data_IF_489373559633
#
_entry.id   IF_489373559633
#
_cell.length_a   1.000
_cell.length_b   1.000
_cell.length_c   1.000
_cell.angle_alpha   90.00
_cell.angle_beta   90.00
_cell.angle_gamma   90.00
#
_symmetry.space_group_name_H-M   'P 1'
#
loop_
_entity.id
_entity.type
_entity.pdbx_description
1 polymer ?
#
# COMPACT_ATOMS: atom_id res chain seq x y z
N UNK A 1 -17.75 16.82 3.13
CA UNK A 1 -16.66 17.70 3.86
C UNK A 1 -15.86 16.65 3.52
N UNK A 2 -14.50 17.27 2.96
CA UNK A 2 -13.67 15.79 2.63
C UNK A 2 -12.35 15.78 3.55
N UNK A 3 -12.07 14.98 4.80
CA UNK A 3 -11.02 15.34 5.61
C UNK A 3 -9.90 14.41 4.73
N UNK A 4 -8.92 13.86 5.63
CA UNK A 4 -7.96 13.13 4.97
C UNK A 4 -8.19 11.54 4.97
N UNK A 5 -7.98 11.24 4.26
CA UNK A 5 -8.24 9.49 3.92
C UNK A 5 -7.52 9.11 4.92
N UNK A 6 -8.17 7.65 4.93
CA UNK A 6 -7.33 6.68 5.89
C UNK A 6 -5.92 6.59 5.79
N UNK A 7 -5.10 6.45 4.66
CA UNK A 7 -3.53 5.88 4.80
C UNK A 7 -3.41 7.20 5.23
N UNK A 8 -4.02 8.63 4.64
CA UNK A 8 -3.33 10.03 4.87
C UNK A 8 -2.97 9.35 6.68
N UNK A 9 -3.96 9.30 7.16
CA UNK A 9 -4.53 9.80 8.72
C UNK A 9 -2.91 9.18 9.34
N UNK A 10 -3.00 7.74 8.71
CA UNK A 10 -2.11 6.28 9.37
C UNK A 10 -0.64 7.23 8.93
N UNK A 11 0.22 7.60 7.74
CA UNK A 11 1.14 7.80 7.55
C UNK A 11 1.25 9.38 8.64
N UNK A 12 0.26 10.39 8.25
CA UNK A 12 0.63 11.11 9.97
C UNK A 12 1.03 10.70 10.88
N UNK A 13 0.02 9.79 11.81
CA UNK A 13 0.25 9.19 13.07
C UNK A 13 1.96 8.92 13.24
N UNK A 14 2.20 8.44 11.86
CA UNK A 14 3.39 7.82 11.99
C UNK A 14 4.86 8.78 11.92
N UNK A 15 4.48 9.88 10.99
CA UNK A 15 5.21 10.81 11.00
C UNK A 15 5.09 12.02 12.50
N UNK A 16 4.21 12.05 12.92
CA UNK A 16 3.68 13.08 13.82
C UNK A 16 4.51 11.95 15.44
N UNK A 17 4.40 11.22 15.35
CA UNK A 17 5.05 9.67 16.32
C UNK A 17 6.92 10.10 16.35
N UNK A 18 7.27 10.39 15.11
CA UNK A 18 8.79 10.91 15.57
C UNK A 18 9.53 12.58 15.40
N UNK A 19 8.43 13.52 15.78
CA UNK A 19 8.64 14.49 16.21
C UNK A 19 8.38 14.98 17.61
N UNK A 20 9.31 15.68 17.90
CA UNK A 20 9.34 16.42 19.38
C UNK A 20 7.93 16.77 19.75
N UNK A 21 7.82 16.68 20.80
CA UNK A 21 6.78 17.38 21.71
C UNK A 21 6.33 19.15 21.42
N UNK A 22 7.84 19.76 22.09
CA UNK A 22 7.63 20.93 21.31
C UNK A 22 7.60 21.26 20.21
N UNK A 23 7.65 21.02 18.91
CA UNK A 23 7.33 20.53 17.59
C UNK A 23 5.84 20.51 17.37
N UNK A 24 5.51 19.11 17.70
CA UNK A 24 4.35 18.81 17.72
C UNK A 24 3.08 19.90 18.18
N UNK A 25 2.77 20.45 19.18
CA UNK A 25 2.49 21.76 19.98
C UNK A 25 2.44 22.81 19.13
N UNK A 26 3.49 23.22 18.74
CA UNK A 26 4.17 24.20 17.97
C UNK A 26 3.43 24.27 16.09
N UNK A 27 3.01 22.90 15.85
CA UNK A 27 2.10 22.41 14.93
C UNK A 27 1.07 22.43 15.08
N UNK A 28 0.39 21.67 16.34
CA UNK A 28 -1.07 21.86 16.67
C UNK A 28 -1.47 23.36 16.38
N UNK A 29 -0.61 24.21 17.14
CA UNK A 29 -1.14 25.82 17.11
C UNK A 29 -1.18 26.27 15.86
N UNK A 30 -0.91 25.87 14.85
CA UNK A 30 -0.45 26.72 13.48
C UNK A 30 -1.65 25.55 12.70
N UNK A 31 -1.97 24.47 12.81
CA UNK A 31 -3.35 24.30 12.35
C UNK A 31 -4.55 24.31 13.04
N UNK A 32 -4.69 24.74 14.12
CA UNK A 32 -6.14 25.53 15.13
C UNK A 32 -6.23 26.93 15.09
N UNK A 33 -5.14 27.56 14.31
CA UNK A 33 -4.79 29.28 14.49
C UNK A 33 -4.62 29.52 16.14
N UNK A 34 -4.37 28.76 16.79
CA UNK A 34 -4.59 29.57 18.21
C UNK A 34 -5.43 28.88 18.58
N UNK A 35 -6.80 28.63 18.38
CA UNK A 35 -8.75 28.14 18.63
C UNK A 35 -8.26 27.47 19.82
N UNK A 36 -7.22 26.42 19.64
CA UNK A 36 -7.64 24.99 20.70
C UNK A 36 -5.77 24.80 21.23
N UNK A 37 -5.76 25.17 22.28
CA UNK A 37 -4.70 24.68 23.41
C UNK A 37 -4.74 23.59 23.57
N UNK A 38 -3.16 22.85 23.27
CA UNK A 38 -3.40 21.42 23.47
C UNK A 38 -2.14 21.30 24.49
N UNK A 39 -2.39 20.39 25.33
CA UNK A 39 -1.50 20.15 26.45
C UNK A 39 -0.69 18.60 26.43
N UNK A 40 -1.61 17.76 25.87
CA UNK A 40 -0.93 16.59 25.13
C UNK A 40 -0.13 15.76 24.10
N UNK A 41 0.78 14.88 23.67
CA UNK A 41 1.04 14.73 22.66
C UNK A 41 0.03 14.08 21.82
N UNK A 42 -0.93 13.24 22.56
CA UNK A 42 -1.58 12.11 22.22
C UNK A 42 -3.16 13.21 21.62
N UNK A 43 -3.40 14.24 22.20
CA UNK A 43 -4.32 15.23 21.97
C UNK A 43 -3.94 15.96 20.93
N UNK A 44 -2.85 16.30 20.88
CA UNK A 44 -2.13 17.08 19.53
C UNK A 44 -2.26 16.23 18.16
N UNK A 45 -1.75 15.01 18.21
CA UNK A 45 -2.01 14.50 17.09
C UNK A 45 -3.48 14.29 16.64
N UNK A 46 -4.57 14.11 17.54
CA UNK A 46 -5.57 13.84 16.93
C UNK A 46 -6.25 15.35 16.65
N UNK A 47 -6.09 16.38 16.92
CA UNK A 47 -6.10 17.38 16.33
C UNK A 47 -5.63 18.03 15.47
N UNK A 48 -4.37 17.76 15.07
CA UNK A 48 -3.57 17.79 14.23
C UNK A 48 -4.62 17.40 12.78
N UNK A 49 -4.40 15.76 13.06
CA UNK A 49 -5.34 15.00 12.13
C UNK A 49 -6.43 15.32 11.67
N UNK A 50 -7.51 16.25 12.98
CA UNK A 50 -9.16 16.40 12.84
C UNK A 50 -9.25 17.62 12.04
N UNK A 51 -8.47 18.55 12.25
CA UNK A 51 -8.13 19.83 11.70
C UNK A 51 -7.56 20.33 10.16
N UNK A 52 -6.63 19.14 9.79
CA UNK A 52 -5.65 19.05 8.61
C UNK A 52 -7.38 18.77 7.68
N UNK A 53 -7.02 19.14 6.62
CA UNK A 53 -8.13 19.11 5.46
C UNK A 53 -7.13 18.66 4.01
N UNK A 54 -6.06 19.25 4.16
CA UNK A 54 -5.30 19.06 2.95
C UNK A 54 -3.72 18.43 3.54
N UNK A 55 -3.21 16.93 3.16
CA UNK A 55 -2.12 16.15 3.44
C UNK A 55 -0.73 16.97 2.80
N UNK A 56 -1.05 17.62 2.30
CA UNK A 56 -0.04 18.48 1.10
C UNK A 56 0.61 19.56 1.78
N UNK A 57 -0.30 20.50 2.03
CA UNK A 57 -0.35 21.59 3.10
C UNK A 57 0.72 21.69 4.39
N UNK A 58 0.23 20.24 5.06
CA UNK A 58 0.44 19.90 6.35
C UNK A 58 2.26 19.81 6.05
N UNK A 59 2.53 18.76 4.94
CA UNK A 59 3.80 18.39 5.17
C UNK A 59 4.61 19.53 4.31
N UNK A 60 4.15 20.28 3.85
CA UNK A 60 4.88 21.39 3.61
C UNK A 60 5.29 22.52 4.56
N UNK A 61 4.34 22.63 5.83
CA UNK A 61 4.65 23.09 6.94
C UNK A 61 6.45 22.91 7.44
N UNK A 62 6.62 24.26 8.16
CA UNK A 62 7.94 24.55 8.40
C UNK A 62 8.39 23.68 9.43
N UNK A 63 7.46 23.30 10.72
CA UNK A 63 8.00 22.05 11.13
C UNK A 63 7.87 20.77 10.95
N UNK A 64 7.25 20.36 9.29
CA UNK A 64 7.60 19.22 9.25
C UNK A 64 8.83 19.03 8.56
N UNK A 65 10.10 18.41 9.04
CA UNK A 65 11.00 18.35 8.05
C UNK A 65 11.44 17.62 7.21
N UNK A 66 12.35 17.87 6.47
CA UNK A 66 12.95 17.09 4.96
C UNK A 66 13.39 15.81 5.51
N UNK A 67 14.12 15.94 6.79
CA UNK A 67 14.64 14.47 7.25
C UNK A 67 13.39 13.47 8.04
N UNK A 68 12.02 14.33 8.58
CA UNK A 68 11.14 13.36 9.10
C UNK A 68 10.31 12.66 8.06
N UNK A 69 10.35 13.39 7.08
CA UNK A 69 9.27 12.31 5.73
C UNK A 69 10.60 11.56 4.92
N UNK A 70 11.53 12.20 4.79
CA UNK A 70 12.92 10.83 4.98
C UNK A 70 12.64 10.03 5.41
N UNK A 71 12.96 9.82 6.61
CA UNK A 71 12.99 8.62 7.76
C UNK A 71 11.92 8.01 7.54
N UNK A 72 10.34 8.99 7.37
CA UNK A 72 9.32 7.91 7.52
C UNK A 72 8.80 7.19 6.11
N UNK A 73 9.18 7.39 4.83
CA UNK A 73 9.53 6.96 3.57
C UNK A 73 10.83 5.82 3.60
N UNK A 74 11.64 5.86 3.91
CA UNK A 74 12.26 4.50 4.21
C UNK A 74 12.01 3.32 5.45
N UNK A 75 11.11 4.18 6.53
CA UNK A 75 10.34 3.09 7.09
C UNK A 75 8.97 2.15 6.31
N UNK A 76 8.96 3.02 5.60
CA UNK A 76 7.73 2.51 4.37
C UNK A 76 8.34 1.68 3.33
N UNK A 77 9.49 1.45 3.64
CA UNK A 77 10.17 1.25 2.24
C UNK A 77 10.69 1.61 0.67
N UNK A 78 10.58 3.04 1.13
CA UNK A 78 10.52 3.82 0.08
C UNK A 78 12.05 4.41 0.08
N UNK A 79 12.89 4.07 -1.16
CA UNK A 79 14.02 3.89 -1.00
C UNK A 79 14.20 5.59 -1.50
N UNK A 80 14.43 6.78 -0.79
CA UNK A 80 14.97 8.25 -1.44
C UNK A 80 16.35 8.19 -1.83
N UNK A 81 16.83 9.10 -2.56
CA UNK A 81 18.37 9.55 -2.60
C UNK A 81 18.55 10.25 -1.60
N UNK A 82 19.65 10.57 -0.39
CA UNK A 82 19.57 11.25 0.44
C UNK A 82 19.49 12.52 -0.09
N UNK A 83 19.81 13.08 -0.79
CA UNK A 83 20.37 14.51 -1.60
C UNK A 83 18.28 15.01 -2.03
N UNK A 84 17.79 14.08 -2.06
CA UNK A 84 15.79 14.25 -2.38
C UNK A 84 15.88 15.98 -1.50
N UNK A 85 15.49 16.60 -2.40
CA UNK A 85 14.44 18.15 -1.56
C UNK A 85 13.01 17.50 -1.48
N UNK A 86 12.42 18.71 -0.16
CA UNK A 86 11.54 18.59 0.43
C UNK A 86 10.25 18.50 -0.64
N UNK A 87 10.59 19.21 -1.80
CA UNK A 87 9.09 19.10 -2.42
C UNK A 87 8.82 17.61 -3.43
N UNK A 88 10.09 16.60 -3.78
CA UNK A 88 10.03 15.62 -4.39
C UNK A 88 10.05 14.73 -2.97
N UNK A 89 10.13 14.87 -2.17
CA UNK A 89 9.78 13.80 -0.86
C UNK A 89 8.14 14.02 -0.28
N UNK A 90 7.44 15.02 -0.15
CA UNK A 90 6.40 15.72 0.10
C UNK A 90 5.39 14.81 -1.43
N UNK A 91 5.98 15.01 -2.45
CA UNK A 91 4.91 14.36 -3.66
C UNK A 91 4.98 12.93 -3.47
N UNK A 92 5.97 12.05 -3.38
CA UNK A 92 6.45 10.82 -3.33
C UNK A 92 5.36 10.54 -1.88
N UNK A 93 5.17 10.98 -0.72
CA UNK A 93 4.47 10.50 0.51
C UNK A 93 3.17 10.41 -0.22
N UNK A 94 2.94 11.65 -0.33
CA UNK A 94 1.44 11.86 -1.63
C UNK A 94 0.93 10.77 -2.41
N UNK A 95 1.79 10.53 -3.57
CA UNK A 95 1.73 9.51 -4.00
C UNK A 95 2.13 7.76 -3.96
N UNK A 96 2.90 8.05 -2.37
CA UNK A 96 2.46 6.68 -1.60
C UNK A 96 1.23 6.79 -1.26
N UNK A 97 0.54 7.65 -0.54
CA UNK A 97 -0.91 7.42 0.44
C UNK A 97 -1.59 7.29 -0.74
N UNK A 98 -2.09 7.76 -1.69
CA UNK A 98 -2.91 7.47 -3.12
C UNK A 98 -2.46 6.09 -3.44
N UNK A 99 -1.19 5.73 -3.82
CA UNK A 99 -0.96 4.33 -4.06
C UNK A 99 -1.41 2.83 -3.44
N UNK A 100 -1.43 3.28 -1.81
CA UNK A 100 -1.63 2.88 -0.47
C UNK A 100 -3.33 2.53 -0.80
N UNK A 101 -3.69 2.09 -1.88
CA UNK A 101 -4.95 0.57 -2.25
C UNK A 101 -3.99 -0.93 -1.90
N UNK A 102 -2.73 -1.09 -1.40
CA UNK A 102 -2.72 -2.04 -0.63
C UNK A 102 -1.91 -2.04 -0.09
N UNK A 103 -2.76 -1.94 1.65
CA UNK A 103 -2.11 -2.12 2.33
C UNK A 103 -1.09 -3.38 2.48
N UNK A 104 -0.61 -3.87 2.95
CA UNK A 104 0.29 -4.98 3.60
C UNK A 104 -0.53 -5.43 4.67
N UNK A 105 -1.91 -6.01 4.17
CA UNK A 105 -2.47 -6.90 4.82
C UNK A 105 -2.23 -8.16 3.45
N UNK A 106 -2.39 -9.27 4.26
CA UNK A 106 -2.48 -10.74 3.54
C UNK A 106 -3.69 -10.66 3.30
N UNK A 107 -4.59 -9.76 2.75
CA UNK A 107 -6.17 -9.66 2.60
C UNK A 107 -6.17 -11.35 2.43
N UNK A 108 -6.08 -11.75 3.30
CA UNK A 108 -6.78 -13.57 2.85
C UNK A 108 -8.62 -13.31 2.50
N UNK A 109 -8.84 -12.70 0.98
CA UNK A 109 -10.18 -12.88 0.50
C UNK A 109 -10.06 -14.59 0.73
N UNK A 110 -10.98 -15.15 1.34
CA UNK A 110 -11.28 -16.40 1.44
C UNK A 110 -11.04 -16.85 0.08
N UNK A 111 -9.76 -17.75 -0.72
CA UNK A 111 -9.71 -18.56 -1.26
C UNK A 111 -9.10 -17.60 -2.42
N UNK A 112 -9.70 -16.69 -3.10
CA UNK A 112 -9.48 -15.89 -5.01
C UNK A 112 -7.77 -15.17 -4.67
N UNK A 113 -7.59 -14.95 -4.02
CA UNK A 113 -6.00 -13.72 -4.52
C UNK A 113 -5.10 -13.89 -3.52
N UNK A 114 -4.48 -13.35 -3.83
CA UNK A 114 -2.62 -13.44 -3.16
C UNK A 114 -2.02 -12.27 -3.54
N UNK A 115 -1.19 -11.96 -2.95
CA UNK A 115 -0.26 -11.12 -3.36
C UNK A 115 1.01 -11.14 -2.55
N UNK A 116 2.69 -10.46 -3.25
CA UNK A 116 3.61 -10.37 -2.29
C UNK A 116 4.61 -10.04 -2.88
N UNK A 117 5.44 -9.17 -2.58
CA UNK A 117 6.64 -8.56 -3.21
C UNK A 117 7.97 -8.81 -2.73
N UNK A 118 8.72 -9.24 -3.52
CA UNK A 118 10.26 -9.18 -3.26
C UNK A 118 10.56 -8.33 -2.87
N UNK A 119 12.10 -8.38 -1.95
CA UNK A 119 13.45 -7.58 -1.45
C UNK A 119 13.94 -7.09 -2.68
N UNK A 120 13.78 -7.87 -3.69
CA UNK A 120 14.59 -8.14 -5.24
C UNK A 120 14.04 -6.82 -6.47
N UNK A 121 12.50 -6.16 -5.68
CA UNK A 121 11.60 -5.35 -6.79
C UNK A 121 10.79 -5.95 -7.73
N UNK A 122 10.70 -7.61 -7.63
CA UNK A 122 9.47 -8.58 -8.05
C UNK A 122 8.43 -8.46 -7.53
N UNK A 123 7.48 -7.61 -8.08
CA UNK A 123 5.99 -8.02 -7.24
C UNK A 123 5.29 -9.28 -7.90
N UNK A 124 4.23 -10.05 -7.08
CA UNK A 124 3.84 -11.53 -7.52
C UNK A 124 2.20 -11.10 -7.24
N UNK A 125 1.73 -11.77 -8.50
CA UNK A 125 0.16 -11.40 -7.75
C UNK A 125 -0.50 -13.16 -8.36
N UNK A 126 -0.83 -13.45 -7.31
CA UNK A 126 -1.76 -15.08 -7.95
C UNK A 126 -3.19 -14.84 -7.40
N UNK A 127 -3.78 -15.21 -9.02
CA UNK A 127 -5.33 -15.05 -8.71
C UNK A 127 -5.99 -16.83 -9.14
N UNK A 128 -7.15 -17.14 -8.51
CA UNK A 128 -7.99 -18.15 -8.89
C UNK A 128 -9.25 -18.02 -9.33
N UNK A 129 -10.11 -17.89 -10.02
CA UNK A 129 -11.12 -18.18 -10.55
C UNK A 129 -11.63 -19.07 -11.59
N UNK A 130 -13.20 -18.65 -12.04
CA UNK A 130 -13.68 -19.80 -12.73
C UNK A 130 -13.56 -19.43 -14.37
N UNK A 131 -13.46 -20.18 -15.41
CA UNK A 131 -13.50 -19.97 -16.68
C UNK A 131 -15.36 -20.25 -17.38
N UNK A 132 -15.39 -19.97 -17.77
CA UNK A 132 -17.20 -19.94 -18.33
C UNK A 132 -16.84 -19.81 -19.87
N UNK A 133 -17.95 -20.92 -20.32
CA UNK A 133 -18.74 -20.01 -21.99
C UNK A 133 -19.84 -19.95 -21.80
N UNK A 134 -20.61 -18.62 -22.26
CA UNK A 134 -21.69 -18.61 -22.04
C UNK A 134 -22.04 -18.49 -20.50
N UNK A 135 -23.30 -19.46 -19.77
CA UNK A 135 -23.78 -19.77 -18.81
C UNK A 135 -23.04 -20.55 -18.22
N UNK A 136 -22.39 -21.72 -18.77
CA UNK A 136 -21.21 -22.82 -18.63
C UNK A 136 -20.42 -22.50 -17.79
N UNK A 137 -20.23 -22.87 -16.38
CA UNK A 137 -18.73 -22.90 -15.74
C UNK A 137 -18.29 -24.25 -16.85
N UNK A 138 -16.95 -23.91 -17.32
CA UNK A 138 -16.16 -25.30 -17.50
C UNK A 138 -15.11 -25.64 -16.88
N UNK A 139 -14.68 -24.87 -15.65
CA UNK A 139 -13.69 -25.45 -14.81
C UNK A 139 -13.57 -23.97 -14.20
N UNK A 140 -12.03 -24.22 -13.58
CA UNK A 140 -11.67 -23.51 -12.54
C UNK A 140 -10.10 -23.12 -13.07
N UNK A 141 -9.22 -21.74 -12.84
CA UNK A 141 -8.13 -21.36 -12.94
C UNK A 141 -7.25 -20.67 -11.97
N UNK A 142 -6.11 -21.36 -11.93
CA UNK A 142 -5.12 -20.69 -11.09
C UNK A 142 -4.24 -19.83 -12.14
N UNK A 143 -4.14 -18.53 -11.65
CA UNK A 143 -2.80 -17.71 -12.44
C UNK A 143 -2.17 -16.84 -12.08
N UNK A 144 -0.94 -16.49 -12.47
CA UNK A 144 0.12 -16.27 -11.33
C UNK A 144 0.97 -14.90 -12.10
N UNK A 145 1.35 -13.78 -12.12
CA UNK A 145 1.89 -12.86 -13.17
C UNK A 145 3.09 -12.23 -11.65
N UNK A 146 4.29 -12.43 -12.20
CA UNK A 146 5.25 -11.81 -11.90
C UNK A 146 5.59 -10.59 -12.50
N UNK A 147 5.55 -9.42 -11.77
CA UNK A 147 5.57 -7.79 -12.12
C UNK A 147 6.70 -7.78 -11.89
N UNK A 148 7.44 -7.05 -13.01
CA UNK A 148 8.92 -5.60 -12.49
C UNK A 148 8.14 -4.33 -12.68
N UNK A 149 8.40 -3.71 -11.82
CA UNK A 149 7.65 -1.96 -11.62
C UNK A 149 9.01 -1.17 -13.30
N UNK A 150 8.62 -0.70 -14.13
CA UNK A 150 9.13 0.36 -14.44
C UNK A 150 10.34 1.55 -14.25
N UNK A 151 11.46 1.29 -14.26
CA UNK A 151 12.19 2.64 -13.50
C UNK A 151 11.75 4.12 -13.76
N UNK A 152 11.18 3.96 -15.79
CA UNK A 152 11.31 5.13 -16.21
C UNK A 152 9.83 5.75 -16.40
N UNK A 153 8.81 5.43 -15.49
CA UNK A 153 7.70 5.78 -15.78
C UNK A 153 7.08 5.27 -14.55
N UNK A 154 6.52 6.09 -13.49
CA UNK A 154 5.60 5.64 -12.64
C UNK A 154 4.33 4.85 -12.84
N UNK A 155 4.18 3.82 -11.87
CA UNK A 155 3.11 2.95 -12.08
C UNK A 155 2.86 2.03 -13.50
N UNK A 156 4.15 2.50 -13.82
CA UNK A 156 3.94 1.18 -15.18
C UNK A 156 5.28 -0.27 -14.85
N UNK A 157 3.97 -1.13 -15.29
CA UNK A 157 4.45 -2.70 -14.86
C UNK A 157 4.63 -3.45 -16.35
N UNK A 158 6.07 -3.96 -16.22
CA UNK A 158 6.30 -5.29 -17.43
C UNK A 158 5.95 -6.66 -16.47
N UNK A 159 5.24 -7.27 -17.28
CA UNK A 159 5.19 -8.85 -16.69
C UNK A 159 6.13 -9.55 -17.22
N UNK A 160 7.40 -10.31 -16.21
CA UNK A 160 8.44 -10.80 -16.38
C UNK A 160 7.90 -12.39 -16.45
N UNK A 161 6.85 -13.14 -15.86
CA UNK A 161 6.38 -14.08 -16.37
C UNK A 161 4.89 -14.29 -15.60
N UNK A 162 4.55 -15.10 -17.01
CA UNK A 162 2.93 -16.06 -16.09
C UNK A 162 3.10 -17.17 -15.75
N UNK A 163 2.58 -17.78 -15.46
CA UNK A 163 2.26 -19.33 -14.58
C UNK A 163 0.40 -19.66 -14.40
N UNK A 164 0.13 -20.40 -15.64
CA UNK A 164 -1.42 -20.58 -15.53
C UNK A 164 -1.62 -22.24 -15.15
N UNK A 165 -2.38 -22.15 -14.54
CA UNK A 165 -3.34 -23.47 -14.34
C UNK A 165 -4.59 -23.80 -14.41
N UNK A 166 -5.05 -24.39 -15.33
CA UNK A 166 -6.40 -25.05 -15.72
C UNK A 166 -6.78 -26.67 -15.28
N UNK A 167 -7.79 -26.16 -14.65
CA UNK A 167 -8.99 -27.68 -14.31
C UNK A 167 -10.40 -27.51 -14.99
N UNK A 168 -10.03 -28.12 -15.59
CA UNK A 168 -11.84 -28.89 -16.54
C UNK A 168 -12.50 -29.60 -16.13
N UNK A 169 -14.07 -29.31 -16.26
CA UNK A 169 -14.84 -30.23 -15.45
C UNK A 169 -14.85 -31.46 -15.70
N UNK A 170 -14.61 -32.00 -16.96
CA UNK A 170 -14.55 -33.24 -16.93
C UNK A 170 -13.19 -34.43 -16.54
N UNK A 171 -12.44 -33.63 -15.84
CA UNK A 171 -11.71 -33.98 -14.52
C UNK A 171 -11.99 -34.17 -12.94
N UNK A 172 -13.20 -33.30 -13.11
CA UNK A 172 -13.93 -33.49 -11.40
C UNK A 172 -14.91 -34.35 -11.38
N UNK A 173 -15.37 -35.42 -12.26
CA UNK A 173 -16.19 -36.52 -11.88
C UNK A 173 -17.61 -35.89 -11.72
N UNK A 174 -18.20 -34.85 -12.20
CA UNK A 174 -19.37 -35.14 -11.78
C UNK A 174 -20.28 -34.25 -10.60
N UNK A 175 -19.36 -34.12 -9.64
CA UNK A 175 -19.78 -33.51 -8.53
C UNK A 175 -19.32 -32.20 -8.23
N UNK A 176 -20.06 -31.33 -7.87
CA UNK A 176 -20.16 -29.73 -7.24
C UNK A 176 -18.31 -29.38 -7.90
N UNK A 177 -18.71 -28.37 -8.80
CA UNK A 177 -16.96 -27.35 -8.85
C UNK A 177 -16.73 -27.14 -7.43
N UNK A 178 -15.77 -27.32 -7.13
CA UNK A 178 -15.30 -26.46 -5.86
C UNK A 178 -14.91 -25.40 -5.86
N UNK A 179 -15.06 -24.61 -5.15
CA UNK A 179 -14.82 -23.02 -4.97
C UNK A 179 -13.61 -22.87 -5.55
N UNK A 180 -13.32 -21.91 -6.34
CA UNK A 180 -12.01 -21.50 -6.81
C UNK A 180 -11.32 -20.94 -6.01
N UNK A 181 -9.85 -21.63 -5.52
CA UNK A 181 -9.11 -21.31 -4.48
C UNK A 181 -7.58 -21.88 -5.06
N UNK A 182 -6.82 -20.88 -4.26
CA UNK A 182 -5.32 -21.13 -4.95
C UNK A 182 -4.49 -21.79 -4.35
N UNK A 183 -3.71 -23.13 -5.10
CA UNK A 183 -3.58 -24.50 -4.46
C UNK A 183 -1.67 -23.96 -3.85
N UNK A 184 -1.14 -22.67 -4.51
CA UNK A 184 -0.14 -22.55 -3.99
C UNK A 184 0.32 -21.84 -2.49
N UNK A 185 0.77 -22.10 -1.65
CA UNK A 185 1.15 -21.69 -0.40
C UNK A 185 2.51 -20.59 -0.88
N UNK A 186 2.56 -20.14 0.67
CA UNK A 186 3.57 -18.92 0.94
C UNK A 186 4.90 -19.27 0.49
N UNK A 187 5.53 -20.63 0.60
CA UNK A 187 6.86 -20.81 0.44
C UNK A 187 7.30 -20.86 -1.42
N UNK A 188 6.03 -21.63 -2.02
CA UNK A 188 6.01 -21.83 -3.46
C UNK A 188 5.94 -20.37 -4.24
N UNK A 189 5.30 -19.76 -3.47
CA UNK A 189 5.21 -18.03 -4.36
C UNK A 189 6.56 -17.88 -4.06
N UNK A 190 7.65 -17.54 -2.73
CA UNK A 190 8.46 -17.68 -2.57
C UNK A 190 9.23 -17.69 -3.37
N UNK A 191 9.48 -19.20 -3.64
CA UNK A 191 10.36 -20.04 -4.61
C UNK A 191 10.30 -19.02 -5.93
N UNK A 192 8.69 -18.70 -6.16
CA UNK A 192 8.47 -17.95 -8.07
C UNK A 192 9.26 -16.51 -7.70
N UNK A 193 10.13 -16.25 -6.83
CA UNK A 193 10.63 -14.90 -6.35
C UNK A 193 12.07 -14.97 -6.78
N UNK A 194 12.66 -16.24 -6.77
CA UNK A 194 14.27 -16.50 -6.89
C UNK A 194 14.56 -17.07 -8.05
N UNK A 195 13.54 -17.14 -9.07
CA UNK A 195 13.48 -17.67 -10.74
C UNK A 195 13.73 -16.09 -11.51
#
# INVERSE_FOLDING_TARGET
>A
MSGLSETERAGFTKILSLMTTSDLLSLSDTVTNKVIVVENITEAQQTILSFTKNAEELLRRKKVHRDLIFKYLATEGVAMPPNSEKHTLVKRTLELWSSVKVRQDVRETPHGLKALTSPHGLVLVAVAGTIHRDAACLGIFEQIFGLIRSPLENNSWKIKFVNLKVRGQDALGGTDVAAPALTYNSSELQLLCSR
#
